data_IF_139938897904
#
_entry.id   IF_139938897904
#
_cell.length_a   1.000
_cell.length_b   1.000
_cell.length_c   1.000
_cell.angle_alpha   90.00
_cell.angle_beta   90.00
_cell.angle_gamma   90.00
#
_symmetry.space_group_name_H-M   'P 1'
#
loop_
_entity.id
_entity.type
_entity.pdbx_description
1 polymer ?
#
# COMPACT_ATOMS: atom_id res chain seq x y z
N UNK A 1 6.26 -4.40 15.43
CA UNK A 1 5.47 -5.46 14.99
C UNK A 1 5.81 -6.56 13.64
N UNK A 2 6.16 -7.34 14.02
CA UNK A 2 6.50 -8.04 13.15
C UNK A 2 5.30 -8.52 11.79
N UNK A 3 5.92 -9.31 10.68
CA UNK A 3 4.15 -10.02 10.04
C UNK A 3 3.56 -10.61 10.78
N UNK A 4 1.67 -10.79 10.73
CA UNK A 4 1.17 -11.44 10.58
C UNK A 4 0.11 -12.60 9.98
N UNK A 5 0.05 -13.43 10.30
CA UNK A 5 -0.74 -14.81 9.47
C UNK A 5 -2.19 -14.94 9.86
N UNK A 6 -3.06 -14.42 10.49
CA UNK A 6 -4.19 -14.10 10.60
C UNK A 6 -5.06 -16.00 10.13
N UNK A 7 -5.44 -16.97 10.86
CA UNK A 7 -5.99 -17.92 11.65
C UNK A 7 -7.74 -17.74 10.75
N UNK A 8 -8.20 -16.71 10.81
CA UNK A 8 -9.62 -16.82 10.17
C UNK A 8 -9.84 -15.44 9.56
N UNK A 9 -11.25 -15.05 9.89
CA UNK A 9 -11.47 -13.68 9.76
C UNK A 9 -11.63 -13.29 10.45
N UNK A 10 -12.38 -13.43 11.66
CA UNK A 10 -12.40 -12.81 12.45
C UNK A 10 -11.23 -12.54 13.87
N UNK A 11 -10.22 -13.49 13.68
CA UNK A 11 -8.74 -12.95 14.18
C UNK A 11 -8.30 -12.30 13.15
N UNK A 12 -7.79 -12.15 12.15
CA UNK A 12 -7.64 -10.95 11.27
C UNK A 12 -8.05 -9.34 11.39
N UNK A 13 -9.44 -9.61 11.86
CA UNK A 13 -10.06 -7.85 12.27
C UNK A 13 -9.55 -7.80 13.73
N UNK A 14 -9.84 -8.81 14.42
CA UNK A 14 -9.16 -8.34 15.88
C UNK A 14 -7.65 -8.07 16.00
N UNK A 15 -6.66 -8.80 14.90
CA UNK A 15 -5.54 -8.35 14.72
C UNK A 15 -5.11 -6.83 14.07
N UNK A 16 -6.03 -6.68 13.04
CA UNK A 16 -5.67 -5.46 12.33
C UNK A 16 -5.97 -4.10 13.18
N UNK A 17 -6.84 -4.52 13.78
CA UNK A 17 -7.61 -3.30 14.98
C UNK A 17 -6.29 -3.40 16.52
N UNK A 18 -6.00 -4.30 16.62
CA UNK A 18 -4.78 -4.35 17.75
C UNK A 18 -3.42 -3.77 17.03
N UNK A 19 -3.15 -4.11 16.03
CA UNK A 19 -1.89 -3.42 15.40
C UNK A 19 -2.30 -1.79 14.87
N UNK A 20 -3.31 -1.27 14.35
CA UNK A 20 -3.17 -0.23 14.15
C UNK A 20 -3.63 0.76 15.67
N UNK A 21 -3.71 -0.27 16.47
CA UNK A 21 -4.15 0.95 17.87
C UNK A 21 -2.56 0.97 18.60
N UNK A 22 -1.60 0.33 18.36
CA UNK A 22 -0.49 0.44 18.47
C UNK A 22 0.35 0.97 17.70
N UNK A 23 0.26 0.90 16.29
CA UNK A 23 0.87 1.78 15.62
C UNK A 23 0.09 2.34 14.36
N UNK A 24 0.04 3.59 13.95
CA UNK A 24 -0.84 3.73 12.87
C UNK A 24 0.01 3.81 11.66
N UNK A 25 1.06 3.42 11.79
CA UNK A 25 2.19 2.69 10.41
C UNK A 25 1.89 1.19 9.65
N UNK A 26 0.91 0.49 10.63
CA UNK A 26 0.37 -0.58 9.96
C UNK A 26 0.24 -0.90 8.22
N UNK A 27 0.70 -2.08 7.93
CA UNK A 27 -0.31 -1.96 6.63
C UNK A 27 -0.76 -3.47 6.41
N UNK A 28 -1.89 -2.87 5.25
CA UNK A 28 -2.94 -3.68 5.98
C UNK A 28 -3.80 -4.59 3.92
N UNK A 29 -3.41 -5.77 4.21
CA UNK A 29 -3.60 -6.24 2.76
C UNK A 29 -3.41 -6.75 1.87
N UNK A 30 -3.48 -7.04 1.04
CA UNK A 30 -3.07 -7.31 -0.59
C UNK A 30 -1.82 -6.36 -0.92
N UNK A 31 -2.79 -5.11 -1.37
CA UNK A 31 -1.61 -4.37 -1.35
C UNK A 31 -0.76 -3.44 -0.23
N UNK A 32 -1.04 -3.69 0.57
CA UNK A 32 -0.20 -3.47 1.81
C UNK A 32 -0.50 -1.79 1.91
N UNK A 33 -2.09 -1.62 2.55
CA UNK A 33 -2.20 0.01 2.34
C UNK A 33 -1.63 0.60 3.35
N UNK A 34 -0.77 1.79 3.81
CA UNK A 34 -0.44 1.93 5.14
C UNK A 34 -1.45 2.91 5.70
N UNK A 35 -2.16 2.49 7.14
CA UNK A 35 -2.99 2.92 7.66
C UNK A 35 -3.32 4.52 7.92
N UNK A 36 -1.91 4.93 8.32
CA UNK A 36 -1.76 6.40 8.42
C UNK A 36 -1.39 7.17 7.30
N UNK A 37 -0.96 7.06 6.38
CA UNK A 37 -0.86 7.31 5.11
C UNK A 37 -1.95 7.30 4.11
N UNK A 38 -2.97 6.43 4.28
CA UNK A 38 -3.24 6.18 2.68
C UNK A 38 -5.11 5.50 3.34
N UNK A 39 -4.65 4.53 4.28
CA UNK A 39 -6.15 4.21 4.54
C UNK A 39 -6.85 5.10 5.58
N UNK A 40 -6.51 5.42 6.56
CA UNK A 40 -7.76 6.34 7.50
C UNK A 40 -7.89 7.69 6.50
N UNK A 41 -7.76 7.97 5.41
CA UNK A 41 -8.27 9.02 4.61
C UNK A 41 -9.79 8.43 3.59
N UNK A 42 -9.81 6.95 3.60
CA UNK A 42 -11.35 6.58 2.47
C UNK A 42 -12.04 6.07 3.53
N UNK A 43 -11.78 5.17 4.62
CA UNK A 43 -11.86 4.15 5.31
C UNK A 43 -11.88 4.85 7.17
N UNK A 44 -13.12 4.34 7.49
CA UNK A 44 -12.99 4.79 9.55
C UNK A 44 -12.62 3.42 10.32
N UNK A 45 -12.77 2.60 9.67
CA UNK A 45 -12.10 0.76 10.55
C UNK A 45 -11.20 0.05 9.76
N UNK A 46 -9.51 -0.14 10.08
CA UNK A 46 -8.72 -0.70 9.14
C UNK A 46 -9.61 -2.11 9.10
N UNK A 47 -9.89 -2.64 9.87
CA UNK A 47 -10.63 -3.96 8.99
C UNK A 47 -11.46 -4.25 7.67
N UNK A 48 -11.91 -2.77 7.26
CA UNK A 48 -12.30 -2.96 6.10
C UNK A 48 -11.16 -3.21 4.88
N UNK A 49 -10.18 -2.45 5.39
CA UNK A 49 -9.11 -3.12 4.06
C UNK A 49 -8.45 -4.78 4.22
N UNK A 50 -9.33 -5.55 5.08
CA UNK A 50 -9.19 -6.67 4.51
C UNK A 50 -10.07 -7.76 3.93
N UNK A 51 -11.12 -6.77 3.37
CA UNK A 51 -11.92 -6.86 2.10
C UNK A 51 -11.14 -6.60 0.85
N UNK A 52 -10.85 -7.54 0.16
CA UNK A 52 -9.84 -7.70 -0.85
C UNK A 52 -10.61 -7.24 -2.27
N UNK A 53 -11.64 -6.85 -2.62
CA UNK A 53 -11.93 -5.66 -3.58
C UNK A 53 -12.01 -4.72 -3.02
N UNK A 54 -12.23 -4.08 -2.07
CA UNK A 54 -12.00 -3.04 -1.19
C UNK A 54 -10.17 -2.45 -1.43
N UNK A 55 -9.73 -3.34 -1.55
CA UNK A 55 -8.00 -2.80 -0.73
C UNK A 55 -7.95 -2.82 -2.39
N UNK A 56 -8.12 -3.61 -3.44
CA UNK A 56 -7.82 -3.09 -4.79
C UNK A 56 -8.39 -1.72 -5.39
N UNK A 57 -9.65 -1.39 -4.98
CA UNK A 57 -10.49 -0.27 -5.45
C UNK A 57 -9.92 1.18 -4.88
N UNK A 58 -9.12 0.80 -3.56
CA UNK A 58 -8.49 2.09 -2.73
C UNK A 58 -7.37 2.30 -2.73
N UNK A 59 -6.56 1.23 -3.12
CA UNK A 59 -4.97 0.87 -3.65
C UNK A 59 -4.78 1.41 -4.84
N UNK A 60 -6.14 1.73 -6.21
CA UNK A 60 -5.54 2.22 -7.45
C UNK A 60 -6.19 3.77 -6.90
N UNK A 61 -7.00 4.45 -6.49
CA UNK A 61 -7.42 5.50 -6.08
C UNK A 61 -5.87 6.01 -5.37
N UNK A 62 -5.31 5.62 -4.44
CA UNK A 62 -4.23 6.09 -3.72
C UNK A 62 -2.69 6.36 -4.84
N UNK A 63 -2.51 5.08 -5.45
CA UNK A 63 -1.63 5.26 -6.49
C UNK A 63 -2.15 6.37 -7.85
N UNK A 64 -2.88 6.54 -8.11
CA UNK A 64 -3.69 7.38 -8.92
C UNK A 64 -3.51 8.86 -8.56
N UNK A 65 -3.75 9.39 -7.15
CA UNK A 65 -3.11 10.30 -6.02
C UNK A 65 -1.73 10.48 -6.30
N UNK A 66 -1.03 9.50 -6.08
CA UNK A 66 0.53 9.63 -6.13
C UNK A 66 1.33 10.00 -7.61
N UNK A 67 0.19 9.68 -8.78
CA UNK A 67 0.85 9.69 -9.99
C UNK A 67 0.42 11.02 -10.63
N UNK A 68 -0.79 12.08 -9.97
CA UNK A 68 -0.97 13.02 -10.16
C UNK A 68 -0.21 13.69 -9.38
N UNK A 69 0.21 13.74 -8.37
CA UNK A 69 1.54 14.66 -7.35
C UNK A 69 2.62 14.49 -8.23
N UNK A 70 3.21 13.69 -8.95
CA UNK A 70 4.46 13.32 -9.74
C UNK A 70 4.26 12.76 -11.19
N UNK A 71 3.39 13.91 -11.71
CA UNK A 71 3.03 13.61 -13.07
C UNK A 71 4.70 13.18 -14.29
N UNK A 72 5.48 13.67 -13.68
CA UNK A 72 6.44 13.17 -14.56
C UNK A 72 7.93 12.16 -14.39
N UNK A 73 7.49 11.63 -13.34
CA UNK A 73 8.06 10.43 -12.52
C UNK A 73 7.57 9.39 -11.90
N UNK A 74 7.17 8.67 -12.85
CA UNK A 74 5.85 8.00 -12.88
C UNK A 74 6.80 6.46 -11.66
N UNK A 75 8.06 6.26 -11.61
CA UNK A 75 9.04 5.37 -10.45
C UNK A 75 8.81 6.45 -9.36
N UNK A 76 8.94 7.76 -9.38
CA UNK A 76 8.50 8.55 -7.86
C UNK A 76 7.41 8.35 -7.16
N UNK A 77 6.28 8.04 -7.91
CA UNK A 77 4.87 8.32 -7.89
C UNK A 77 4.65 6.63 -7.34
N UNK A 78 4.93 5.77 -8.06
CA UNK A 78 4.98 4.47 -7.38
C UNK A 78 5.46 4.13 -5.86
N UNK A 79 7.06 5.04 -6.13
CA UNK A 79 7.49 5.60 -4.39
C UNK A 79 6.77 5.64 -3.39
N UNK A 80 6.09 6.77 -3.86
CA UNK A 80 5.73 7.52 -2.81
C UNK A 80 4.08 7.05 -2.26
N UNK A 81 3.48 5.99 -3.33
CA UNK A 81 2.66 5.02 -2.61
C UNK A 81 3.05 3.97 -0.99
N UNK A 82 4.27 3.71 -1.90
CA UNK A 82 4.67 3.05 -0.44
C UNK A 82 5.69 3.79 0.61
N UNK A 83 6.42 4.65 0.31
CA UNK A 83 7.06 5.54 0.98
C UNK A 83 6.79 7.19 1.01
N UNK A 84 5.58 7.83 1.42
CA UNK A 84 5.48 8.91 1.22
C UNK A 84 6.12 9.80 2.00
N UNK A 85 7.05 9.56 2.74
CA UNK A 85 7.79 10.57 3.49
C UNK A 85 9.08 11.08 2.44
N UNK A 86 9.35 12.55 2.44
CA UNK A 86 10.06 13.65 1.56
C UNK A 86 11.99 13.44 1.54
N UNK A 87 11.95 12.53 3.13
CA UNK A 87 13.35 12.78 3.57
C UNK A 87 13.77 11.32 2.88
N UNK A 88 12.70 10.66 2.55
CA UNK A 88 13.28 9.00 1.95
C UNK A 88 12.98 9.31 0.37
N UNK A 89 12.80 10.19 -0.19
CA UNK A 89 12.34 10.13 -1.46
C UNK A 89 12.97 9.35 -2.54
N UNK A 90 14.77 9.51 -2.35
CA UNK A 90 15.04 8.65 -3.07
C UNK A 90 14.81 6.82 -3.08
N UNK A 91 15.17 6.65 -2.20
CA UNK A 91 14.76 5.14 -1.41
C UNK A 91 13.18 5.21 -2.23
N UNK A 92 12.06 5.85 -2.30
CA UNK A 92 10.87 5.95 -2.87
C UNK A 92 11.11 5.59 -4.24
N UNK A 93 11.75 6.13 -4.91
CA UNK A 93 12.25 6.02 -6.22
C UNK A 93 12.71 4.86 -6.69
N UNK A 94 13.65 4.72 -5.71
CA UNK A 94 14.27 2.98 -6.04
C UNK A 94 13.68 1.63 -5.60
N UNK A 95 12.35 2.14 -5.03
CA UNK A 95 11.63 0.67 -4.74
C UNK A 95 10.65 1.50 -6.39
N UNK A 96 9.82 1.82 -6.66
CA UNK A 96 9.07 2.86 -8.00
C UNK A 96 10.28 1.83 -9.31
N UNK A 97 11.53 2.07 -9.30
CA UNK A 97 12.21 1.62 -10.53
C UNK A 97 12.03 0.20 -10.19
N UNK A 98 12.34 -0.34 -9.02
CA UNK A 98 11.87 -2.25 -8.87
C UNK A 98 10.62 -2.36 -9.44
N UNK A 99 9.34 -1.61 -8.83
CA UNK A 99 8.02 -2.19 -9.15
C UNK A 99 8.04 -2.44 -10.99
N UNK A 100 8.91 -1.33 -11.39
CA UNK A 100 8.35 -1.10 -13.29
C UNK A 100 9.14 -2.07 -13.91
N UNK A 101 10.30 -2.76 -13.10
CA UNK A 101 11.25 -3.46 -13.57
C UNK A 101 10.50 -4.58 -13.97
N UNK A 102 9.86 -5.42 -12.90
CA UNK A 102 9.12 -6.29 -12.60
C UNK A 102 7.72 -6.53 -13.28
N UNK A 103 7.08 -5.41 -13.76
CA UNK A 103 5.52 -4.95 -14.31
C UNK A 103 5.95 -5.25 -16.27
N UNK A 104 7.69 -4.30 -16.36
CA UNK A 104 8.19 -4.47 -18.11
C UNK A 104 8.13 -6.17 -18.24
N UNK A 105 8.83 -7.16 -16.97
CA UNK A 105 8.73 -8.42 -17.41
C UNK A 105 7.83 -9.08 -17.22
N UNK A 106 6.74 -8.98 -16.58
CA UNK A 106 5.59 -9.67 -16.61
C UNK A 106 4.89 -9.28 -17.97
N UNK A 107 4.60 -8.26 -18.56
CA UNK A 107 4.35 -7.60 -20.19
C UNK A 107 5.30 -8.61 -21.17
N UNK A 108 6.73 -8.63 -21.06
CA UNK A 108 7.03 -9.61 -21.89
C UNK A 108 6.90 -11.55 -21.62
N UNK A 109 6.45 -11.27 -20.76
CA UNK A 109 5.88 -12.92 -20.66
C UNK A 109 4.75 -13.48 -20.74
N UNK A 110 3.36 -12.74 -21.41
CA UNK A 110 2.23 -12.14 -21.38
C UNK A 110 1.82 -12.66 -22.93
N UNK A 111 3.45 -12.54 -23.91
CA UNK A 111 3.41 -12.25 -25.23
C UNK A 111 4.23 -13.67 -25.52
#
# INVERSE_FOLDING_TARGET
MGSYYPVNRDDAVRKVREYVSVSALTDIGIKQINWRWNGSNYVSDPAELLDVDKNIELSAKVLCRAIELSPNDIAQAIGNYHTPNPALKNKAKEYGESVLLIWKRLKENEQ
#
